data_IF_601611238958
#
_entry.id   IF_601611238958
#
_cell.length_a   1.000
_cell.length_b   1.000
_cell.length_c   1.000
_cell.angle_alpha   90.00
_cell.angle_beta   90.00
_cell.angle_gamma   90.00
#
_symmetry.space_group_name_H-M   'P 1'
#
loop_
_entity.id
_entity.type
_entity.pdbx_description
1 polymer ?
#
# COMPACT_ATOMS: atom_id res chain seq x y z
N UNK A 1 -0.07 -9.20 34.23
CA UNK A 1 0.60 -8.24 34.02
C UNK A 1 1.25 -8.86 32.83
N UNK A 2 2.35 -9.68 32.69
CA UNK A 2 3.48 -10.61 31.91
C UNK A 2 2.53 -10.40 30.24
N UNK A 3 1.34 -10.77 30.57
CA UNK A 3 0.69 -11.03 28.95
C UNK A 3 0.12 -9.90 28.71
N UNK A 4 -0.27 -8.63 29.45
CA UNK A 4 -0.23 -7.49 28.91
C UNK A 4 1.03 -6.98 28.06
N UNK A 5 2.23 -7.39 28.69
CA UNK A 5 3.83 -6.87 28.19
C UNK A 5 4.33 -7.35 27.08
N UNK A 6 3.82 -8.92 26.95
CA UNK A 6 3.80 -9.88 25.70
C UNK A 6 2.55 -9.32 24.34
N UNK A 7 1.63 -8.83 25.04
CA UNK A 7 0.77 -8.24 24.01
C UNK A 7 1.07 -7.24 23.14
N UNK A 8 1.58 -6.59 23.91
CA UNK A 8 2.50 -5.10 23.17
C UNK A 8 3.69 -5.14 22.46
N UNK A 9 4.41 -6.34 22.85
CA UNK A 9 5.97 -6.64 21.98
C UNK A 9 5.30 -7.56 20.37
N UNK A 10 4.31 -7.88 21.01
CA UNK A 10 3.80 -8.41 19.48
C UNK A 10 3.36 -7.49 18.28
N UNK A 11 2.58 -6.96 19.05
CA UNK A 11 2.18 -5.66 18.57
C UNK A 11 2.75 -4.78 17.40
N UNK A 12 3.90 -4.72 18.16
CA UNK A 12 4.77 -3.84 18.11
C UNK A 12 6.11 -4.74 17.05
N UNK A 13 6.05 -5.89 17.38
CA UNK A 13 7.04 -6.59 16.17
C UNK A 13 5.62 -7.06 14.71
N UNK A 14 5.05 -7.04 14.95
CA UNK A 14 3.77 -6.90 13.82
C UNK A 14 3.73 -5.64 13.17
N UNK A 15 3.67 -4.90 13.74
CA UNK A 15 3.38 -2.83 13.39
C UNK A 15 5.22 -2.86 12.20
N UNK A 16 5.91 -3.65 13.06
CA UNK A 16 7.31 -3.40 12.44
C UNK A 16 7.34 -4.49 11.20
N UNK A 17 7.36 -5.14 11.29
CA UNK A 17 7.04 -6.00 10.01
C UNK A 17 6.44 -5.56 8.61
N UNK A 18 5.47 -5.31 9.32
CA UNK A 18 4.44 -4.34 7.87
C UNK A 18 4.79 -3.42 7.50
N UNK A 19 6.14 -2.21 8.60
CA UNK A 19 5.92 -1.09 7.60
C UNK A 19 7.58 -1.81 7.18
N UNK A 20 8.58 -2.68 7.95
CA UNK A 20 9.53 -3.31 6.97
C UNK A 20 8.93 -3.54 5.23
N UNK A 21 7.60 -4.28 5.35
CA UNK A 21 7.17 -4.67 3.92
C UNK A 21 7.05 -3.85 3.37
N UNK A 22 5.97 -3.00 3.45
CA UNK A 22 6.09 -1.57 3.17
C UNK A 22 6.87 -0.81 2.24
N UNK A 23 7.98 -0.54 3.23
CA UNK A 23 8.91 0.18 2.45
C UNK A 23 9.83 -1.14 1.63
N UNK A 24 9.55 -2.47 1.46
CA UNK A 24 10.36 -2.95 0.73
C UNK A 24 9.53 -2.97 -0.72
N UNK A 25 7.90 -3.06 -0.68
CA UNK A 25 7.25 -2.98 -1.81
C UNK A 25 7.29 -1.83 -2.53
N UNK A 26 7.71 -1.23 -1.47
CA UNK A 26 7.14 0.57 -2.34
C UNK A 26 8.76 0.91 -3.07
N UNK A 27 9.70 0.35 -2.52
CA UNK A 27 11.01 0.65 -3.02
C UNK A 27 11.20 -0.41 -4.29
N UNK A 28 10.55 -1.74 -4.60
CA UNK A 28 10.35 -2.41 -5.33
C UNK A 28 9.68 -1.66 -6.73
N UNK A 29 8.88 -1.01 -6.74
CA UNK A 29 7.40 -0.61 -7.62
C UNK A 29 8.18 0.36 -8.24
N UNK A 30 9.34 1.19 -6.80
CA UNK A 30 9.65 2.87 -7.46
C UNK A 30 11.01 1.95 -8.72
N UNK A 31 11.82 1.08 -8.52
CA UNK A 31 12.49 0.59 -9.36
C UNK A 31 12.32 0.23 -10.38
N UNK A 32 11.15 -0.80 -10.60
CA UNK A 32 10.33 -1.32 -11.41
C UNK A 32 9.65 -0.53 -12.47
N UNK A 33 8.99 0.86 -11.67
CA UNK A 33 8.10 2.07 -12.47
C UNK A 33 9.16 2.69 -13.61
N UNK A 34 10.67 3.08 -12.67
CA UNK A 34 11.70 4.00 -13.30
C UNK A 34 12.73 2.97 -14.55
N UNK A 35 12.42 2.07 -14.37
CA UNK A 35 12.64 0.61 -15.21
C UNK A 35 12.23 0.58 -16.56
N UNK A 36 10.73 0.81 -16.19
CA UNK A 36 9.21 0.89 -17.28
C UNK A 36 9.79 2.03 -18.09
N UNK A 37 9.74 3.33 -17.65
CA UNK A 37 9.88 4.56 -17.91
C UNK A 37 11.10 4.74 -18.45
N UNK A 38 12.56 4.39 -18.15
CA UNK A 38 13.67 3.80 -18.92
C UNK A 38 13.49 3.42 -20.15
N UNK A 39 12.88 2.58 -20.12
CA UNK A 39 12.32 1.34 -22.02
C UNK A 39 11.24 1.90 -22.40
N UNK A 40 10.77 3.11 -22.21
CA UNK A 40 10.04 3.71 -23.09
C UNK A 40 8.54 3.83 -22.96
N UNK A 41 8.41 2.28 -22.06
CA UNK A 41 6.63 1.56 -22.30
C UNK A 41 6.03 3.33 -21.19
N UNK A 42 6.27 3.47 -20.42
CA UNK A 42 5.68 4.75 -19.57
C UNK A 42 6.08 5.09 -19.55
N UNK A 43 5.20 6.71 -18.95
CA UNK A 43 5.93 8.69 -18.65
C UNK A 43 5.77 8.37 -16.92
N UNK A 44 6.59 8.05 -16.40
CA UNK A 44 6.55 8.21 -14.81
C UNK A 44 6.03 9.28 -14.27
N UNK A 45 5.02 9.94 -14.10
CA UNK A 45 4.62 10.81 -13.72
C UNK A 45 3.73 11.21 -12.62
N UNK A 46 3.96 11.99 -11.66
CA UNK A 46 2.32 12.00 -10.20
C UNK A 46 1.36 11.56 -10.64
N UNK A 47 1.14 12.22 -11.43
CA UNK A 47 -0.37 11.76 -12.38
C UNK A 47 -0.85 10.03 -12.79
N UNK A 48 0.58 9.45 -13.47
CA UNK A 48 0.69 8.18 -13.80
C UNK A 48 0.75 7.35 -12.61
N UNK A 49 1.00 7.73 -11.31
CA UNK A 49 1.16 7.12 -9.83
C UNK A 49 -0.21 7.19 -9.45
N UNK A 50 -1.22 8.19 -9.56
CA UNK A 50 -2.74 8.38 -9.62
C UNK A 50 -3.42 7.14 -10.22
N UNK A 51 -3.30 7.35 -11.64
CA UNK A 51 -3.78 6.72 -12.13
C UNK A 51 -3.78 4.71 -11.93
N UNK A 52 -2.63 4.36 -11.73
CA UNK A 52 -2.28 3.11 -11.07
C UNK A 52 -2.90 3.15 -9.34
N UNK A 53 -3.38 4.07 -8.45
CA UNK A 53 -3.46 4.10 -7.69
C UNK A 53 -5.19 3.76 -7.66
N UNK A 54 -5.71 4.59 -8.61
CA UNK A 54 -7.17 4.15 -9.06
C UNK A 54 -7.33 2.86 -9.62
N UNK A 55 -6.92 2.50 -10.66
CA UNK A 55 -6.48 0.85 -11.13
C UNK A 55 -6.81 -0.17 -9.44
N UNK A 56 -5.92 -0.05 -8.74
CA UNK A 56 -5.71 -0.73 -7.53
C UNK A 56 -7.04 -0.88 -6.37
N UNK A 57 -7.31 0.44 -6.14
CA UNK A 57 -8.56 0.88 -5.45
C UNK A 57 -9.88 -0.15 -6.06
N UNK A 58 -10.34 0.28 -7.45
CA UNK A 58 -11.20 -0.34 -8.02
C UNK A 58 -10.74 -2.24 -7.73
N UNK A 59 -9.87 -2.83 -8.31
CA UNK A 59 -9.20 -4.27 -7.73
C UNK A 59 -9.90 -4.32 -6.00
N UNK A 60 -9.39 -3.43 -5.80
CA UNK A 60 -10.07 -4.10 -4.25
C UNK A 60 -11.34 -3.94 -3.89
N UNK A 61 -11.62 -2.86 -4.38
CA UNK A 61 -14.04 -2.55 -4.46
C UNK A 61 -14.63 -3.86 -4.95
N UNK A 62 -14.08 -4.05 -6.36
CA UNK A 62 -14.23 -5.40 -6.80
C UNK A 62 -14.26 -6.51 -6.28
N UNK A 63 -13.37 -6.56 -5.64
CA UNK A 63 -12.67 -8.23 -5.01
C UNK A 63 -12.96 -8.52 -3.76
N UNK A 64 -13.73 -9.82 -3.29
CA UNK A 64 -13.76 -10.36 -2.06
C UNK A 64 -12.70 -10.57 -1.19
N UNK A 65 -11.94 -10.09 -0.53
CA UNK A 65 -10.61 -9.75 -0.28
C UNK A 65 -10.94 -10.57 1.35
N UNK A 66 -11.59 -10.29 2.11
CA UNK A 66 -11.69 -11.22 3.52
C UNK A 66 -13.32 -11.80 3.01
N UNK A 67 -13.85 -13.15 3.28
CA UNK A 67 -15.05 -13.47 4.10
C UNK A 67 -14.90 -13.60 5.28
N UNK A 68 -15.91 -13.20 5.89
CA UNK A 68 -16.22 -13.19 7.27
C UNK A 68 -17.92 -13.47 7.29
N UNK A 69 -18.47 -13.60 8.66
CA UNK A 69 -19.88 -14.09 8.53
C UNK A 69 -20.54 -12.66 8.95
N UNK A 70 -19.95 -11.43 9.46
CA UNK A 70 -20.16 -9.90 9.20
C UNK A 70 -19.56 -8.95 8.26
N UNK A 71 -20.99 -8.71 7.46
CA UNK A 71 -21.19 -7.80 6.46
C UNK A 71 -20.19 -6.03 6.95
N UNK A 72 -20.41 -6.12 8.46
CA UNK A 72 -20.22 -5.10 8.78
C UNK A 72 -18.24 -4.87 9.07
N UNK A 73 -18.04 -6.32 9.39
CA UNK A 73 -16.23 -6.11 9.98
C UNK A 73 -15.35 -6.39 7.98
N UNK A 74 -16.42 -7.15 7.22
CA UNK A 74 -16.00 -7.08 5.79
C UNK A 74 -15.60 -5.51 5.16
N UNK A 75 -16.87 -4.78 5.26
CA UNK A 75 -16.76 -3.63 4.87
C UNK A 75 -15.44 -2.83 5.57
N UNK A 76 -15.61 -2.76 7.12
CA UNK A 76 -14.80 -1.83 7.75
C UNK A 76 -13.09 -2.60 7.29
N UNK A 77 -12.62 -3.87 6.85
CA UNK A 77 -11.41 -4.42 6.37
C UNK A 77 -11.29 -3.43 5.22
N UNK A 78 -12.06 -3.37 3.68
CA UNK A 78 -12.11 -3.11 3.04
C UNK A 78 -11.91 -1.68 3.11
N UNK A 79 -12.27 -1.15 3.89
CA UNK A 79 -12.16 0.56 4.01
C UNK A 79 -11.00 0.69 4.49
N UNK A 80 -10.46 0.05 5.56
CA UNK A 80 -9.04 0.15 5.82
C UNK A 80 -8.09 -0.02 4.88
N UNK A 81 -8.03 -1.50 4.10
CA UNK A 81 -6.90 -1.67 3.08
C UNK A 81 -7.24 -0.24 1.95
N UNK A 82 -8.46 -0.07 1.71
CA UNK A 82 -8.45 1.04 0.87
C UNK A 82 -7.43 2.23 1.46
N UNK A 83 -7.83 2.60 2.58
CA UNK A 83 -7.27 3.90 3.19
C UNK A 83 -5.81 3.75 2.92
N UNK A 84 -4.74 2.14 3.70
CA UNK A 84 -3.80 2.09 3.25
C UNK A 84 -3.25 1.94 2.05
N UNK A 85 -4.12 1.60 1.08
CA UNK A 85 -3.22 2.02 -0.36
C UNK A 85 -3.22 3.21 -1.07
N UNK A 86 -4.52 4.28 -0.28
CA UNK A 86 -4.06 5.57 -0.03
C UNK A 86 -3.25 6.16 0.31
N UNK A 87 -2.90 5.72 1.40
CA UNK A 87 -1.42 6.68 1.87
C UNK A 87 -0.55 6.07 1.02
N UNK A 88 -0.25 4.75 1.36
CA UNK A 88 0.94 4.15 -0.14
C UNK A 88 1.29 4.95 -1.04
N UNK A 89 0.09 4.85 -2.11
CA UNK A 89 0.35 5.61 -3.49
C UNK A 89 0.80 7.45 -3.26
N UNK A 90 -0.18 7.92 -2.01
CA UNK A 90 0.37 9.60 -1.85
C UNK A 90 1.55 9.47 -1.50
N UNK A 91 2.67 8.56 -0.60
CA UNK A 91 3.49 8.38 -0.37
C UNK A 91 4.83 8.33 -1.70
N UNK A 92 4.49 7.11 -2.20
CA UNK A 92 4.62 7.28 -3.59
C UNK A 92 4.74 7.89 -4.60
N UNK A 93 3.76 8.86 -4.49
CA UNK A 93 3.68 10.12 -5.33
C UNK A 93 4.47 10.97 -5.04
N UNK A 94 4.45 11.80 -3.74
CA UNK A 94 5.56 12.46 -3.25
C UNK A 94 6.71 12.34 -3.60
N UNK A 95 6.91 10.99 -3.07
CA UNK A 95 8.86 10.40 -3.74
C UNK A 95 9.37 10.70 -5.39
N UNK A 96 8.26 10.72 -6.10
CA UNK A 96 8.52 10.76 -7.86
C UNK A 96 8.45 12.04 -7.66
N UNK A 97 7.11 12.71 -7.12
CA UNK A 97 7.37 14.39 -7.60
C UNK A 97 9.17 14.98 -7.17
N UNK A 98 9.54 14.42 -5.75
CA UNK A 98 10.58 14.88 -5.07
C UNK A 98 11.79 14.51 -5.92
N UNK A 99 12.05 13.41 -6.70
CA UNK A 99 12.82 13.08 -7.51
C UNK A 99 12.55 12.39 -8.92
N UNK A 100 12.22 13.44 -10.02
CA UNK A 100 11.87 13.16 -11.08
C UNK A 100 12.23 12.25 -12.09
N UNK A 101 13.93 11.97 -11.99
CA UNK A 101 14.82 10.94 -12.51
C UNK A 101 15.82 10.06 -11.53
#
# INVERSE_FOLDING_TARGET
MEDDESVELDAVAAVARITALEMLVRQMMIVQLRMLDHLGEIELTPDYVKTVAAAYAEKVDASPIIESNSPEVNYEFKVNVLHNLERFFDELEAHIRQNPN
#
